data_IF_625276036350
#
_entry.id   IF_625276036350
#
_cell.length_a   1.000
_cell.length_b   1.000
_cell.length_c   1.000
_cell.angle_alpha   90.00
_cell.angle_beta   90.00
_cell.angle_gamma   90.00
#
_symmetry.space_group_name_H-M   'P 1'
#
loop_
_entity.id
_entity.type
_entity.pdbx_description
1 polymer ?
#
# COMPACT_ATOMS: atom_id res chain seq x y z
N UNK A 1 1.62 2.30 15.33
CA UNK A 1 0.40 1.90 15.43
C UNK A 1 0.32 0.68 15.01
N UNK A 2 0.20 -0.21 13.90
CA UNK A 2 0.45 -1.37 13.66
C UNK A 2 1.03 -2.55 14.03
N UNK A 3 2.77 -2.29 14.14
CA UNK A 3 3.49 -2.87 14.33
C UNK A 3 3.78 -2.57 15.43
N UNK A 4 4.16 -1.27 16.37
CA UNK A 4 4.23 -1.35 17.78
C UNK A 4 3.82 -2.26 18.91
N UNK A 5 4.89 -2.74 19.87
CA UNK A 5 4.22 -3.25 20.84
C UNK A 5 3.33 -2.39 21.80
N UNK A 6 3.73 -0.90 22.07
CA UNK A 6 3.19 -0.33 23.03
C UNK A 6 2.67 0.79 22.22
N UNK A 7 1.54 1.35 23.06
CA UNK A 7 0.98 2.80 22.40
C UNK A 7 0.66 3.64 24.13
N UNK A 8 1.31 5.14 23.34
CA UNK A 8 0.93 5.66 24.56
C UNK A 8 -0.33 6.58 24.40
N UNK A 9 -1.21 6.20 25.22
CA UNK A 9 -2.41 6.59 25.24
C UNK A 9 -2.71 8.17 25.80
N UNK A 10 -3.41 9.02 25.43
CA UNK A 10 -3.08 10.19 26.07
C UNK A 10 -4.87 10.84 26.19
N UNK A 11 -5.51 10.42 27.28
CA UNK A 11 -7.20 10.38 27.21
C UNK A 11 -7.11 11.95 27.91
N UNK A 12 -8.36 12.64 27.56
CA UNK A 12 -8.58 14.24 27.93
C UNK A 12 -8.55 14.23 28.87
N UNK A 13 -8.27 15.06 29.95
CA UNK A 13 -8.03 15.04 31.49
C UNK A 13 -7.74 13.96 32.35
N UNK A 14 -6.87 13.31 31.45
CA UNK A 14 -6.12 12.08 32.24
C UNK A 14 -4.88 12.15 32.07
N UNK A 15 -3.89 11.45 33.02
CA UNK A 15 -2.20 11.33 32.65
C UNK A 15 -2.11 10.27 31.58
N UNK A 16 -0.93 10.59 30.66
CA UNK A 16 -0.89 10.09 29.97
C UNK A 16 -0.04 8.46 30.30
N UNK A 17 -0.32 7.88 29.54
CA UNK A 17 -0.15 6.08 30.32
C UNK A 17 0.48 5.21 29.12
N UNK A 18 1.16 4.56 28.86
CA UNK A 18 1.54 3.34 28.08
C UNK A 18 0.95 1.43 28.23
N UNK A 19 0.08 1.61 27.37
CA UNK A 19 -0.74 0.40 27.00
C UNK A 19 0.39 -0.91 26.49
N UNK A 20 0.08 -2.12 26.59
CA UNK A 20 0.16 -2.57 25.18
C UNK A 20 -0.60 -2.94 24.25
N UNK A 21 0.01 -2.85 22.75
CA UNK A 21 -1.04 -2.89 22.03
C UNK A 21 -1.28 -3.77 21.25
N UNK A 22 -2.69 -4.07 21.26
CA UNK A 22 -3.88 -5.02 20.73
C UNK A 22 -4.50 -4.71 19.99
N UNK A 23 -4.32 -3.60 19.22
CA UNK A 23 -4.94 -2.94 17.91
C UNK A 23 -4.53 -4.03 16.58
N UNK A 24 -5.65 -4.75 16.46
CA UNK A 24 -5.96 -4.90 14.49
C UNK A 24 -6.94 -4.02 13.76
N UNK A 25 -6.48 -3.20 12.50
CA UNK A 25 -7.28 -2.56 12.08
C UNK A 25 -8.06 -3.09 10.85
N UNK A 26 -9.09 -3.12 10.83
CA UNK A 26 -10.27 -2.98 9.38
C UNK A 26 -10.27 -1.68 9.13
N UNK A 27 -9.89 -1.58 7.46
CA UNK A 27 -10.13 -0.17 6.92
C UNK A 27 -11.59 -0.34 6.03
N UNK A 28 -12.41 0.42 5.25
CA UNK A 28 -13.60 0.27 4.59
C UNK A 28 -13.12 1.79 3.97
N UNK A 29 -13.25 1.92 2.60
CA UNK A 29 -13.41 2.63 2.40
C UNK A 29 -13.77 2.66 0.81
N UNK A 30 -14.50 3.90 -0.35
CA UNK A 30 -14.72 3.91 -1.29
C UNK A 30 -14.04 4.26 -2.23
N UNK A 31 -12.73 4.94 -1.95
CA UNK A 31 -11.35 5.46 -3.24
C UNK A 31 -10.54 4.31 -2.93
N UNK A 32 -9.91 3.82 -4.77
CA UNK A 32 -9.10 3.08 -4.45
C UNK A 32 -7.93 3.31 -3.97
N UNK A 33 -7.10 4.45 -3.58
CA UNK A 33 -5.90 4.25 -3.07
C UNK A 33 -6.76 5.16 -1.44
N UNK A 34 -6.18 4.19 -0.65
CA UNK A 34 -7.46 4.32 0.96
C UNK A 34 -5.78 4.94 1.65
N UNK A 35 -4.92 3.89 1.54
CA UNK A 35 -3.38 3.47 1.78
C UNK A 35 -1.80 4.27 1.08
N UNK A 36 -1.23 4.98 1.22
CA UNK A 36 0.06 5.01 0.83
C UNK A 36 0.91 3.53 1.07
N UNK A 37 0.44 3.03 0.12
CA UNK A 37 1.59 1.57 0.05
C UNK A 37 2.71 1.28 -0.66
N UNK A 38 3.87 0.86 0.13
CA UNK A 38 5.00 0.31 -0.21
C UNK A 38 4.89 -0.65 -1.04
N UNK A 39 5.43 -0.94 -2.02
CA UNK A 39 5.79 -2.71 -2.34
C UNK A 39 6.05 -3.66 -1.60
N UNK A 40 6.81 -3.11 -0.54
CA UNK A 40 7.40 -3.71 0.58
C UNK A 40 6.28 -3.93 1.94
N UNK A 41 5.33 -3.42 2.06
CA UNK A 41 4.54 -3.43 2.86
C UNK A 41 3.92 -4.62 3.22
N UNK A 42 3.93 -5.25 4.59
CA UNK A 42 4.14 -6.98 5.02
C UNK A 42 2.90 -7.09 5.13
N UNK A 43 1.92 -5.67 5.70
CA UNK A 43 0.85 -5.96 6.82
C UNK A 43 -0.31 -5.48 6.34
N UNK A 44 -1.37 -5.44 5.16
CA UNK A 44 -1.66 -5.27 4.60
C UNK A 44 -2.65 -6.00 3.33
N UNK A 45 -3.87 -6.50 3.99
CA UNK A 45 -4.58 -7.43 3.12
C UNK A 45 -6.07 -6.56 2.26
N UNK A 46 -5.94 -6.52 1.13
CA UNK A 46 -7.14 -5.73 0.20
C UNK A 46 -7.91 -6.77 -0.42
N UNK A 47 -9.25 -6.05 0.07
CA UNK A 47 -10.23 -7.22 -0.63
C UNK A 47 -11.19 -6.12 -1.40
N UNK A 48 -11.25 -6.30 -2.91
CA UNK A 48 -12.28 -5.47 -3.76
C UNK A 48 -13.61 -5.98 -3.45
N UNK A 49 -14.37 -5.45 -3.19
CA UNK A 49 -15.73 -5.90 -2.90
C UNK A 49 -16.91 -5.58 -4.41
N UNK A 50 -17.63 -6.18 -4.90
CA UNK A 50 -18.22 -6.55 -5.75
C UNK A 50 -19.58 -5.48 -5.68
N UNK A 51 -19.83 -4.53 -6.72
CA UNK A 51 -21.13 -3.64 -6.19
C UNK A 51 -22.87 -4.44 -6.62
N UNK A 52 -22.53 -5.77 -6.62
CA UNK A 52 -23.64 -6.33 -6.59
C UNK A 52 -25.04 -5.97 -5.81
N UNK A 53 -24.42 -5.87 -4.49
CA UNK A 53 -25.77 -5.27 -3.68
C UNK A 53 -25.44 -4.30 -3.51
N UNK A 54 -25.01 -3.05 -4.10
CA UNK A 54 -24.59 -1.41 -4.03
C UNK A 54 -26.23 -1.12 -3.50
N UNK A 55 -26.70 -0.64 -3.00
CA UNK A 55 -27.91 0.45 -2.31
C UNK A 55 -28.84 -0.91 -1.83
N UNK A 56 -28.98 -1.96 -1.86
CA UNK A 56 -29.98 -3.41 -1.58
C UNK A 56 -30.43 -3.23 -0.14
N UNK A 57 -31.01 -2.65 0.05
CA UNK A 57 -32.42 -2.47 1.27
C UNK A 57 -32.08 -3.91 2.23
N UNK A 58 -33.18 -4.47 1.45
CA UNK A 58 -33.56 -5.77 1.52
C UNK A 58 -32.57 -6.91 1.65
N UNK A 59 -31.52 -6.56 0.63
CA UNK A 59 -30.16 -7.81 1.67
C UNK A 59 -29.73 -7.61 2.54
N UNK A 60 -29.56 -6.19 2.70
CA UNK A 60 -28.74 -5.94 4.28
C UNK A 60 -29.57 -5.86 5.88
N UNK A 61 -31.06 -5.93 5.48
CA UNK A 61 -31.63 -6.00 6.13
C UNK A 61 -32.20 -7.40 6.82
N UNK A 62 -31.99 -8.27 5.63
CA UNK A 62 -32.22 -9.58 5.73
C UNK A 62 -31.17 -10.35 6.45
N UNK A 63 -29.73 -9.67 6.53
CA UNK A 63 -28.73 -10.01 6.57
C UNK A 63 -28.67 -9.93 8.00
N UNK A 64 -28.22 -8.75 8.46
CA UNK A 64 -28.12 -8.18 9.85
C UNK A 64 -29.31 -8.82 10.88
N UNK A 65 -30.83 -9.41 10.45
CA UNK A 65 -31.20 -10.13 11.09
C UNK A 65 -31.12 -11.42 11.52
N UNK A 66 -30.27 -11.89 10.48
CA UNK A 66 -29.50 -13.36 10.10
C UNK A 66 -28.48 -13.22 11.42
N UNK A 67 -27.46 -12.51 11.51
CA UNK A 67 -26.76 -12.20 11.91
C UNK A 67 -27.05 -12.02 13.39
N UNK A 68 -27.79 -11.20 13.74
CA UNK A 68 -28.23 -10.74 15.52
C UNK A 68 -29.03 -12.28 15.85
N UNK A 69 -29.67 -13.55 15.14
CA UNK A 69 -30.48 -14.36 15.05
C UNK A 69 -29.53 -15.34 15.60
N UNK A 70 -28.76 -15.34 14.96
CA UNK A 70 -26.95 -16.79 14.96
C UNK A 70 -25.99 -16.18 15.37
N UNK A 71 -25.89 -14.58 16.15
CA UNK A 71 -24.58 -13.90 17.22
C UNK A 71 -24.02 -15.69 17.62
N UNK A 72 -24.45 -15.91 18.52
CA UNK A 72 -23.85 -17.01 19.27
C UNK A 72 -23.00 -18.17 18.37
N UNK A 73 -23.77 -18.37 17.22
CA UNK A 73 -23.36 -19.60 16.66
C UNK A 73 -22.23 -18.87 15.82
N UNK A 74 -22.22 -17.46 15.73
CA UNK A 74 -20.77 -17.31 14.59
C UNK A 74 -20.19 -16.32 15.77
N UNK A 75 -20.35 -16.38 16.73
CA UNK A 75 -18.68 -16.32 17.92
C UNK A 75 -18.39 -17.89 17.98
N UNK A 76 -19.21 -18.78 18.53
CA UNK A 76 -18.67 -19.99 18.57
C UNK A 76 -17.39 -21.06 17.63
N UNK A 77 -18.38 -20.25 16.03
CA UNK A 77 -17.23 -20.81 14.75
C UNK A 77 -16.04 -19.88 14.71
N UNK A 78 -16.02 -18.44 14.86
CA UNK A 78 -14.88 -17.76 15.45
C UNK A 78 -14.27 -18.50 16.40
N UNK A 79 -14.30 -18.45 17.47
CA UNK A 79 -14.00 -19.04 18.73
C UNK A 79 -13.10 -20.67 18.53
N UNK A 80 -13.42 -21.13 17.85
CA UNK A 80 -13.09 -22.41 17.34
C UNK A 80 -12.57 -22.85 16.42
N UNK A 81 -12.11 -21.50 14.94
CA UNK A 81 -11.19 -21.80 14.05
C UNK A 81 -10.07 -22.21 14.43
N UNK A 82 -9.35 -23.19 14.03
CA UNK A 82 -8.22 -23.68 13.92
C UNK A 82 -6.67 -22.82 13.66
N UNK A 83 -6.68 -21.93 13.92
CA UNK A 83 -5.42 -20.99 13.58
C UNK A 83 -4.02 -21.46 13.97
N UNK A 84 -4.07 -23.13 13.79
CA UNK A 84 -2.61 -23.56 13.83
C UNK A 84 -1.92 -24.10 12.11
N UNK A 85 -1.25 -23.06 12.12
CA UNK A 85 -0.64 -22.79 10.75
C UNK A 85 -0.58 -21.38 10.03
N UNK A 86 -1.22 -20.23 11.01
CA UNK A 86 -1.47 -18.95 10.04
C UNK A 86 -0.31 -18.54 10.42
N UNK A 87 0.67 -17.96 9.68
CA UNK A 87 1.78 -16.71 9.68
C UNK A 87 1.16 -15.32 9.67
N UNK A 88 1.54 -14.87 10.83
CA UNK A 88 1.17 -13.43 10.54
C UNK A 88 2.50 -12.39 10.01
N UNK A 89 3.22 -13.57 10.05
CA UNK A 89 4.52 -12.50 9.32
C UNK A 89 4.59 -12.97 7.87
N UNK A 90 3.53 -14.09 7.08
CA UNK A 90 3.71 -14.05 6.00
C UNK A 90 1.65 -13.52 5.29
N UNK A 91 1.82 -12.57 5.05
CA UNK A 91 0.20 -11.81 4.88
C UNK A 91 0.24 -12.41 3.38
N UNK A 92 -1.12 -12.77 3.35
CA UNK A 92 -1.45 -13.10 1.69
C UNK A 92 -1.39 -11.78 0.78
N UNK A 93 -0.28 -11.44 -0.22
CA UNK A 93 -0.07 -11.04 -1.38
C UNK A 93 -1.15 -10.99 -2.37
N UNK A 94 -2.24 -9.79 -2.63
CA UNK A 94 -3.54 -10.24 -3.35
C UNK A 94 -2.92 -9.15 -4.37
N UNK A 95 -3.46 -9.37 -6.26
CA UNK A 95 -3.29 -8.21 -7.57
C UNK A 95 -4.29 -7.09 -7.18
N UNK A 96 -5.10 -6.92 -6.34
CA UNK A 96 -5.67 -5.68 -6.11
C UNK A 96 -4.51 -4.96 -4.87
N UNK A 97 -4.05 -5.45 -4.11
CA UNK A 97 -2.63 -4.83 -3.34
C UNK A 97 -1.67 -4.38 -4.16
N UNK A 98 -1.69 -4.72 -5.15
CA UNK A 98 -0.42 -4.60 -6.23
C UNK A 98 -0.63 -3.53 -6.70
N UNK A 99 -1.81 -3.85 -7.50
CA UNK A 99 -2.45 -2.62 -8.12
C UNK A 99 -2.71 -1.24 -6.98
N UNK A 100 -2.93 -1.08 -6.00
CA UNK A 100 -3.01 -0.38 -4.89
C UNK A 100 -1.45 0.55 -4.88
N UNK A 101 -0.57 -0.31 -4.52
CA UNK A 101 1.17 0.06 -4.54
C UNK A 101 1.39 0.34 -5.56
N UNK A 102 1.14 -0.21 -6.82
CA UNK A 102 1.75 0.93 -7.75
C UNK A 102 0.89 2.29 -7.87
N UNK A 103 0.10 2.52 -8.18
CA UNK A 103 -1.14 3.73 -7.72
C UNK A 103 -0.08 4.69 -7.01
N UNK A 104 0.67 4.02 -5.64
CA UNK A 104 0.98 4.48 -4.50
C UNK A 104 2.57 5.20 -4.81
N UNK A 105 2.95 4.54 -6.24
CA UNK A 105 4.32 4.96 -6.13
C UNK A 105 4.64 6.48 -6.71
N UNK A 106 5.52 7.20 -6.24
CA UNK A 106 6.10 8.53 -6.69
C UNK A 106 6.67 8.42 -8.36
N UNK A 107 6.17 9.32 -8.79
CA UNK A 107 6.42 9.55 -10.49
C UNK A 107 7.80 9.33 -10.72
N UNK A 108 8.78 10.02 -10.01
CA UNK A 108 9.99 10.47 -10.08
C UNK A 108 10.46 8.73 -9.86
N UNK A 109 10.26 8.19 -9.20
CA UNK A 109 10.78 7.06 -8.71
C UNK A 109 9.89 5.49 -9.45
N UNK A 110 9.19 6.01 -10.23
CA UNK A 110 8.51 5.53 -11.22
C UNK A 110 9.30 5.44 -12.78
N UNK A 111 9.90 6.60 -12.74
CA UNK A 111 10.99 7.58 -13.97
C UNK A 111 12.08 6.64 -13.74
N UNK A 112 12.40 6.50 -12.68
CA UNK A 112 14.03 5.95 -12.45
C UNK A 112 13.77 4.48 -12.91
N UNK A 113 12.51 3.99 -11.98
CA UNK A 113 12.99 2.53 -12.39
C UNK A 113 12.69 2.22 -13.89
N UNK A 114 11.73 2.82 -14.72
CA UNK A 114 12.15 3.00 -16.40
C UNK A 114 13.27 3.15 -16.70
N UNK A 115 14.20 4.05 -16.56
CA UNK A 115 15.43 4.00 -16.49
C UNK A 115 16.36 3.26 -16.67
N UNK A 116 15.95 2.39 -15.27
CA UNK A 116 16.95 1.15 -15.12
C UNK A 116 16.67 -0.07 -15.75
N UNK A 117 15.05 0.06 -15.68
CA UNK A 117 14.33 -1.40 -17.03
C UNK A 117 14.93 -1.14 -18.45
N UNK A 118 14.88 0.01 -18.89
CA UNK A 118 15.43 0.05 -20.66
C UNK A 118 16.84 0.52 -20.39
N UNK A 119 17.53 0.13 -19.13
CA UNK A 119 19.45 0.96 -19.97
C UNK A 119 19.74 1.70 -20.41
N UNK A 120 18.57 2.54 -20.14
CA UNK A 120 18.62 4.23 -20.85
C UNK A 120 17.58 5.18 -20.74
N UNK A 121 17.38 6.53 -21.04
CA UNK A 121 16.19 7.22 -21.24
C UNK A 121 15.40 6.85 -22.40
N UNK A 122 14.34 7.15 -21.95
CA UNK A 122 13.05 6.38 -22.54
C UNK A 122 12.63 7.58 -23.83
N UNK A 123 12.49 6.84 -25.13
CA UNK A 123 12.59 7.39 -26.50
C UNK A 123 11.88 8.84 -26.60
N UNK A 124 10.85 9.47 -25.81
CA UNK A 124 10.01 10.85 -25.96
C UNK A 124 10.62 11.74 -25.09
N UNK A 125 12.01 11.98 -24.21
CA UNK A 125 12.18 12.93 -23.68
C UNK A 125 13.74 13.67 -24.04
N UNK A 126 13.67 12.95 -25.12
CA UNK A 126 14.99 13.55 -26.30
C UNK A 126 14.77 13.58 -27.01
N UNK A 127 14.69 14.78 -28.28
CA UNK A 127 14.53 15.19 -29.31
C UNK A 127 15.00 14.07 -30.55
N UNK A 128 14.59 13.93 -31.46
CA UNK A 128 14.51 13.04 -32.65
C UNK A 128 16.22 12.93 -33.39
N UNK A 129 17.08 12.61 -32.53
CA UNK A 129 18.15 11.86 -33.40
C UNK A 129 19.54 12.07 -32.73
N UNK A 130 19.76 11.90 -31.38
CA UNK A 130 20.46 11.83 -30.28
C UNK A 130 20.81 10.46 -29.55
N UNK A 131 20.92 8.98 -30.25
CA UNK A 131 21.14 8.22 -29.37
C UNK A 131 22.70 8.61 -28.54
N UNK A 132 22.48 8.43 -26.95
CA UNK A 132 23.66 8.26 -26.12
C UNK A 132 24.09 6.95 -26.19
N UNK A 133 25.49 6.29 -26.24
CA UNK A 133 26.32 5.38 -26.71
C UNK A 133 26.59 4.78 -24.71
N UNK A 134 25.43 4.57 -24.03
CA UNK A 134 26.14 4.14 -22.72
C UNK A 134 27.11 3.45 -22.83
N UNK A 135 28.41 4.05 -22.62
CA UNK A 135 29.36 2.83 -22.69
C UNK A 135 29.72 2.16 -21.20
N UNK A 136 29.68 2.85 -20.03
CA UNK A 136 29.47 1.79 -18.76
C UNK A 136 28.08 2.03 -17.66
N UNK A 137 28.10 0.94 -16.82
CA UNK A 137 27.52 0.97 -15.88
C UNK A 137 27.83 1.86 -14.81
N UNK A 138 26.59 2.56 -14.68
CA UNK A 138 27.23 4.12 -13.61
C UNK A 138 25.92 4.04 -12.38
N UNK A 139 26.32 4.54 -11.68
CA UNK A 139 25.53 4.16 -10.07
C UNK A 139 24.93 5.77 -10.04
N UNK A 140 24.02 5.58 -9.21
CA UNK A 140 22.92 6.39 -9.01
C UNK A 140 23.56 7.97 -8.93
N UNK A 141 24.59 8.05 -8.12
CA UNK A 141 25.38 9.47 -7.93
C UNK A 141 25.98 10.17 -9.17
N UNK A 142 26.53 10.03 -9.69
CA UNK A 142 26.83 9.86 -11.01
C UNK A 142 26.09 10.83 -11.82
N UNK A 143 24.90 9.76 -12.17
CA UNK A 143 23.82 10.08 -13.25
C UNK A 143 23.14 12.08 -12.50
N UNK A 144 23.15 11.64 -11.33
CA UNK A 144 22.66 13.67 -10.41
C UNK A 144 23.62 14.25 -10.89
N UNK A 145 25.13 13.92 -10.60
CA UNK A 145 26.20 14.91 -10.91
C UNK A 145 26.10 15.43 -12.26
N UNK A 146 25.71 14.72 -13.30
CA UNK A 146 25.43 15.18 -14.69
C UNK A 146 24.35 15.76 -15.14
N UNK A 147 22.84 15.58 -14.01
CA UNK A 147 21.95 16.62 -14.04
C UNK A 147 22.29 18.23 -13.47
N UNK A 148 22.93 18.01 -12.90
CA UNK A 148 23.37 19.73 -11.77
C UNK A 148 24.46 20.68 -13.32
N UNK A 149 24.89 19.47 -14.16
CA UNK A 149 25.75 20.16 -14.69
C UNK A 149 25.51 20.95 -16.18
N UNK A 150 23.84 20.02 -16.89
CA UNK A 150 23.46 20.40 -17.88
C UNK A 150 22.37 21.48 -17.06
N UNK A 151 21.82 21.78 -16.45
CA UNK A 151 21.06 22.86 -15.29
C UNK A 151 21.99 23.98 -15.69
N UNK A 152 23.31 24.13 -15.33
CA UNK A 152 23.90 25.41 -15.80
C UNK A 152 24.43 25.90 -17.15
N UNK A 153 23.97 24.59 -18.14
CA UNK A 153 24.13 25.20 -19.59
C UNK A 153 23.19 25.65 -20.75
N UNK A 154 21.95 25.73 -19.22
CA UNK A 154 20.97 26.12 -19.71
C UNK A 154 20.50 27.55 -19.32
N UNK A 155 21.32 28.12 -18.74
CA UNK A 155 21.12 29.61 -18.14
C UNK A 155 22.41 30.12 -18.49
N UNK A 156 22.14 31.40 -19.23
CA UNK A 156 23.29 32.10 -20.17
C UNK A 156 24.46 32.46 -19.16
#
# INVERSE_FOLDING_TARGET
>A
MTTDDKILINEKSMRRYVAKNMNNFMINSNNEAILPLTATGRRVFCLKVSNIHHCDEDYFEQLAEFVKANANKIFTYIMNLDLKGIRLSKFPRNEDRDAMAAACIDPVAVLIKEFVDYGGFPRNLMEPGRAVEVEKVMDSRDIYAMYQNRGHDQAG
#
